data_IF_988310562844
#
_entry.id   IF_988310562844
#
_cell.length_a   1.000
_cell.length_b   1.000
_cell.length_c   1.000
_cell.angle_alpha   90.00
_cell.angle_beta   90.00
_cell.angle_gamma   90.00
#
_symmetry.space_group_name_H-M   'P 1'
#
loop_
_entity.id
_entity.type
_entity.pdbx_description
1 polymer ?
#
# COMPACT_ATOMS: atom_id res chain seq x y z
N UNK A 1 -38.07 -3.05 -90.04
CA UNK A 1 -39.38 -2.45 -89.35
C UNK A 1 -40.03 -3.22 -88.07
N UNK A 2 -40.70 -2.60 -87.25
CA UNK A 2 -41.19 -3.36 -85.80
C UNK A 2 -40.63 -3.78 -85.23
N UNK A 3 -40.24 -2.62 -84.05
CA UNK A 3 -40.34 -2.74 -82.81
C UNK A 3 -41.24 -4.12 -81.52
N UNK A 4 -40.11 -4.05 -80.60
CA UNK A 4 -40.78 -4.50 -79.25
C UNK A 4 -39.85 -4.51 -77.90
N UNK A 5 -39.85 -3.57 -77.73
CA UNK A 5 -39.33 -3.25 -76.52
C UNK A 5 -39.68 -4.03 -74.95
N UNK A 6 -38.58 -3.81 -74.06
CA UNK A 6 -39.63 -3.33 -72.40
C UNK A 6 -39.49 -6.06 -71.71
N UNK A 7 -39.35 -5.49 -70.60
CA UNK A 7 -39.22 -4.88 -69.26
C UNK A 7 -37.49 -4.51 -68.85
N UNK A 8 -37.95 -3.48 -68.09
CA UNK A 8 -37.13 -2.86 -67.20
C UNK A 8 -36.93 -3.58 -65.85
N UNK A 9 -35.42 -3.94 -65.08
CA UNK A 9 -35.38 -3.97 -63.54
C UNK A 9 -35.15 -2.46 -62.93
N UNK A 10 -35.77 -2.54 -61.49
CA UNK A 10 -35.55 -1.08 -60.96
C UNK A 10 -33.94 -1.35 -59.98
N UNK A 11 -33.46 -0.62 -59.90
CA UNK A 11 -32.19 -0.09 -59.15
C UNK A 11 -32.78 0.09 -58.17
N UNK A 12 -32.48 -0.29 -56.72
CA UNK A 12 -32.67 0.73 -56.17
C UNK A 12 -31.48 1.36 -55.33
N UNK A 13 -31.41 2.72 -55.14
CA UNK A 13 -30.38 3.25 -54.37
C UNK A 13 -30.23 3.25 -52.95
N UNK A 14 -29.60 3.08 -52.38
CA UNK A 14 -29.53 2.90 -50.41
C UNK A 14 -29.61 4.79 -50.42
N UNK A 15 -30.26 4.97 -49.55
CA UNK A 15 -30.27 6.62 -48.65
C UNK A 15 -29.04 6.68 -47.79
N UNK A 16 -28.29 7.81 -48.39
CA UNK A 16 -27.61 8.72 -47.22
C UNK A 16 -27.99 8.81 -45.98
N UNK A 17 -27.78 8.21 -44.96
CA UNK A 17 -27.93 8.30 -43.37
C UNK A 17 -27.41 9.80 -42.95
N UNK A 18 -28.14 10.59 -42.23
CA UNK A 18 -27.76 11.78 -41.68
C UNK A 18 -26.78 11.31 -41.20
N UNK A 19 -25.42 12.90 -41.20
CA UNK A 19 -25.02 12.87 -39.67
C UNK A 19 -25.06 13.73 -38.83
N UNK A 20 -25.76 13.11 -37.55
CA UNK A 20 -25.81 13.72 -36.03
C UNK A 20 -24.71 13.78 -35.60
N UNK A 21 -24.01 14.68 -35.92
CA UNK A 21 -22.80 15.04 -34.72
C UNK A 21 -23.07 14.65 -33.05
N UNK A 22 -22.20 13.80 -32.28
CA UNK A 22 -22.50 13.21 -31.00
C UNK A 22 -22.84 13.97 -30.33
N UNK A 23 -23.85 14.20 -29.31
CA UNK A 23 -23.78 15.54 -27.97
C UNK A 23 -22.98 15.21 -27.30
N UNK A 24 -22.25 16.00 -26.63
CA UNK A 24 -21.44 15.75 -25.69
C UNK A 24 -21.69 14.86 -24.65
N UNK A 25 -21.77 13.72 -24.08
CA UNK A 25 -22.24 12.96 -23.28
C UNK A 25 -21.76 13.57 -21.95
N UNK A 26 -22.23 14.58 -20.82
CA UNK A 26 -21.87 14.89 -19.38
C UNK A 26 -21.29 13.00 -18.84
N UNK A 27 -19.82 13.51 -18.48
CA UNK A 27 -19.12 12.30 -17.35
C UNK A 27 -20.17 11.59 -16.53
N UNK A 28 -20.13 10.18 -16.64
CA UNK A 28 -20.72 9.69 -15.36
C UNK A 28 -20.46 10.22 -14.35
N UNK A 29 -21.33 10.21 -13.41
CA UNK A 29 -21.31 10.94 -12.18
C UNK A 29 -19.99 9.84 -11.02
N UNK A 30 -19.49 9.45 -10.57
CA UNK A 30 -18.79 8.78 -9.93
C UNK A 30 -19.95 7.93 -9.14
N UNK A 31 -19.73 6.53 -9.04
CA UNK A 31 -20.53 5.79 -8.51
C UNK A 31 -20.49 6.27 -7.11
N UNK A 32 -21.85 6.48 -6.72
CA UNK A 32 -21.76 6.33 -4.61
C UNK A 32 -20.79 5.60 -4.15
N UNK A 33 -20.69 4.06 -4.13
CA UNK A 33 -19.52 2.98 -3.54
C UNK A 33 -18.20 3.61 -4.13
N UNK A 34 -17.88 4.51 -4.63
CA UNK A 34 -16.64 5.26 -4.52
C UNK A 34 -16.44 6.17 -3.80
N UNK A 35 -17.38 6.72 -3.60
CA UNK A 35 -17.38 8.20 -2.65
C UNK A 35 -16.39 8.04 -1.22
N UNK A 36 -16.65 7.17 -1.03
CA UNK A 36 -15.29 6.70 0.26
C UNK A 36 -13.90 7.31 0.14
N UNK A 37 -13.65 6.04 -1.15
CA UNK A 37 -12.45 6.57 -1.91
C UNK A 37 -11.92 8.08 -2.78
N UNK A 38 -12.97 8.50 -3.17
CA UNK A 38 -12.30 9.95 -3.37
C UNK A 38 -12.20 11.32 -2.22
N UNK A 39 -13.33 10.59 -1.32
CA UNK A 39 -13.16 11.84 -0.25
C UNK A 39 -11.45 11.05 0.83
N UNK A 40 -11.66 10.17 0.89
CA UNK A 40 -9.69 9.31 1.50
C UNK A 40 -8.60 9.83 0.45
N UNK A 41 -8.89 10.00 -0.97
CA UNK A 41 -7.44 10.52 -1.98
C UNK A 41 -7.52 12.40 -1.57
N UNK A 42 -9.03 12.61 -1.80
CA UNK A 42 -8.70 14.04 -1.78
C UNK A 42 -8.05 14.61 0.02
N UNK A 43 -8.61 13.96 0.91
CA UNK A 43 -8.07 14.22 2.24
C UNK A 43 -6.31 13.94 2.39
N UNK A 44 -6.50 12.00 1.63
CA UNK A 44 -4.54 12.27 2.02
C UNK A 44 -4.12 13.49 0.96
N UNK A 45 -4.27 14.14 -0.01
CA UNK A 45 -3.66 14.93 -0.37
C UNK A 45 -4.05 16.05 0.15
N UNK A 46 -4.57 16.96 0.88
CA UNK A 46 -4.47 17.71 1.69
C UNK A 46 -3.63 17.09 2.77
N UNK A 47 -3.44 15.96 3.39
CA UNK A 47 -2.65 15.53 4.47
C UNK A 47 -0.79 15.69 4.46
N UNK A 48 -0.56 15.63 2.76
CA UNK A 48 0.49 15.38 2.23
C UNK A 48 0.93 16.85 2.05
N UNK A 49 -0.19 17.95 1.98
CA UNK A 49 0.21 19.29 1.60
C UNK A 49 0.76 20.00 3.29
N UNK A 50 0.15 19.49 4.07
CA UNK A 50 0.35 19.99 5.64
C UNK A 50 1.80 19.52 5.82
N UNK A 51 2.70 20.84 6.19
CA UNK A 51 3.91 21.25 7.00
C UNK A 51 4.58 20.19 7.50
N UNK A 52 3.47 19.70 8.81
CA UNK A 52 3.42 18.91 10.62
C UNK A 52 3.51 17.69 9.52
N UNK A 53 2.38 16.82 8.38
CA UNK A 53 3.21 15.91 8.85
C UNK A 53 4.21 15.39 7.44
N UNK A 54 4.69 16.19 6.58
CA UNK A 54 6.00 16.41 5.60
C UNK A 54 6.79 15.71 6.47
N UNK A 55 6.87 16.36 7.66
CA UNK A 55 8.01 16.04 8.70
C UNK A 55 7.88 15.16 9.13
N UNK A 56 6.53 14.34 9.38
CA UNK A 56 6.42 12.98 9.70
C UNK A 56 6.28 11.94 8.30
N UNK A 57 6.37 12.00 7.24
CA UNK A 57 6.56 11.33 5.99
C UNK A 57 8.64 11.33 5.63
N UNK A 58 9.07 12.83 6.02
CA UNK A 58 10.44 12.42 5.61
C UNK A 58 11.08 11.70 6.85
N UNK A 59 10.71 11.67 8.34
CA UNK A 59 10.95 10.76 9.18
C UNK A 59 11.16 9.25 9.19
N UNK A 60 9.54 8.91 8.08
CA UNK A 60 9.15 7.57 8.56
C UNK A 60 10.27 7.07 6.69
N UNK A 61 10.02 7.60 6.07
CA UNK A 61 11.04 7.21 4.70
C UNK A 61 12.38 7.31 5.26
N UNK A 62 12.88 8.18 5.76
CA UNK A 62 14.38 8.34 6.59
C UNK A 62 14.52 6.83 7.07
N UNK A 63 13.45 6.29 8.24
CA UNK A 63 13.54 4.91 8.68
C UNK A 63 13.83 4.00 7.45
N UNK A 64 12.95 4.00 6.77
CA UNK A 64 13.29 2.70 6.34
C UNK A 64 14.74 2.93 4.68
N UNK A 65 15.04 4.00 4.87
CA UNK A 65 16.60 3.61 4.45
C UNK A 65 17.29 3.58 5.42
N UNK A 66 17.40 2.97 6.29
CA UNK A 66 18.37 3.04 7.42
C UNK A 66 18.67 3.90 8.25
N UNK A 67 17.89 4.83 8.54
CA UNK A 67 18.69 6.43 8.77
C UNK A 67 17.93 6.27 10.63
N UNK A 68 18.27 6.87 11.22
CA UNK A 68 18.37 6.96 12.54
C UNK A 68 17.29 8.81 12.48
N UNK A 69 16.64 8.87 13.73
CA UNK A 69 15.94 10.09 13.87
C UNK A 69 16.95 11.07 14.70
N UNK A 70 17.24 11.88 14.93
CA UNK A 70 17.76 13.25 15.17
C UNK A 70 17.60 13.72 16.49
N UNK A 71 18.64 14.20 17.25
CA UNK A 71 18.07 14.30 18.74
C UNK A 71 17.20 15.51 18.47
N UNK A 72 16.00 14.98 19.98
CA UNK A 72 14.93 15.76 19.94
C UNK A 72 13.69 15.70 19.10
N UNK A 73 14.02 15.17 17.48
CA UNK A 73 13.05 14.75 16.32
C UNK A 73 11.69 14.52 16.57
N UNK A 74 11.84 13.18 17.35
CA UNK A 74 11.10 12.41 17.57
C UNK A 74 9.79 13.21 19.20
N UNK A 75 10.49 13.62 19.73
CA UNK A 75 9.51 14.59 20.18
C UNK A 75 8.45 15.33 19.42
N UNK A 76 8.89 16.85 18.42
CA UNK A 76 8.25 17.19 17.56
C UNK A 76 7.75 16.33 16.65
N UNK A 77 8.40 15.19 16.00
CA UNK A 77 7.42 14.48 15.59
C UNK A 77 6.12 14.08 16.28
N UNK A 78 5.95 13.90 17.85
CA UNK A 78 5.07 13.38 18.62
C UNK A 78 3.82 14.29 18.57
N UNK A 79 4.42 16.13 18.68
CA UNK A 79 3.79 16.97 19.08
C UNK A 79 3.34 17.05 17.40
N UNK A 80 3.77 17.09 16.41
CA UNK A 80 3.29 17.15 14.88
C UNK A 80 1.94 16.16 14.85
N UNK A 81 2.10 14.96 15.42
CA UNK A 81 0.90 13.69 15.41
C UNK A 81 -0.31 14.46 16.32
N UNK A 82 -0.18 14.68 17.29
CA UNK A 82 -1.20 14.79 18.02
C UNK A 82 -1.83 15.89 18.06
N UNK A 83 -1.24 17.24 17.24
CA UNK A 83 -1.92 18.27 16.38
C UNK A 83 -2.81 17.50 16.04
N UNK A 84 -2.30 16.80 14.63
CA UNK A 84 -2.88 16.53 13.57
C UNK A 84 -4.18 15.90 14.24
N UNK A 85 -4.09 15.20 14.98
CA UNK A 85 -5.09 14.04 15.48
C UNK A 85 -6.42 14.50 15.73
N UNK A 86 -5.88 15.98 16.40
CA UNK A 86 -7.07 17.02 17.07
C UNK A 86 -8.11 17.50 15.65
N UNK A 87 -7.24 17.68 14.63
CA UNK A 87 -7.88 18.36 13.27
C UNK A 87 -8.79 16.99 12.52
N UNK A 88 -9.18 17.57 11.29
CA UNK A 88 -10.04 17.00 10.89
C UNK A 88 -9.30 15.65 10.08
N UNK A 89 -7.86 15.81 10.19
CA UNK A 89 -7.09 15.31 9.58
C UNK A 89 -6.72 13.45 10.30
N UNK A 90 -6.92 13.89 11.09
CA UNK A 90 -6.42 12.92 12.29
C UNK A 90 -7.45 11.29 12.20
N UNK A 91 -8.48 11.23 11.30
CA UNK A 91 -8.71 9.94 11.42
C UNK A 91 -7.97 9.05 10.24
N UNK A 92 -7.07 9.97 9.23
CA UNK A 92 -6.57 9.30 7.91
C UNK A 92 -5.04 9.19 8.22
N UNK A 93 -4.48 9.33 9.61
CA UNK A 93 -3.27 9.19 10.04
C UNK A 93 -2.76 7.64 9.67
N UNK A 94 -3.77 6.85 10.27
CA UNK A 94 -3.06 5.16 9.96
C UNK A 94 -3.57 5.02 8.93
N UNK A 95 -4.86 5.09 8.13
CA UNK A 95 -4.63 4.72 6.97
C UNK A 95 -3.91 5.11 5.92
N UNK A 96 -3.37 6.24 5.69
CA UNK A 96 -1.98 7.15 5.28
C UNK A 96 -1.05 6.31 5.35
N UNK A 97 -0.68 6.22 6.73
CA UNK A 97 0.71 5.04 7.19
C UNK A 97 0.44 3.57 6.97
N UNK A 98 -0.81 3.08 6.75
CA UNK A 98 -0.64 1.89 5.84
C UNK A 98 -0.32 1.97 4.36
N UNK A 99 -0.94 2.32 4.11
CA UNK A 99 -1.24 2.67 2.72
C UNK A 99 -0.47 3.47 1.53
N UNK A 100 -0.21 4.56 2.30
CA UNK A 100 1.24 5.17 1.66
C UNK A 100 2.33 4.97 2.36
N UNK A 101 2.48 5.44 3.18
CA UNK A 101 4.07 5.27 4.15
C UNK A 101 4.56 3.48 4.40
N UNK A 102 4.05 2.95 4.80
CA UNK A 102 4.72 1.52 5.21
C UNK A 102 4.38 0.54 3.68
N UNK A 103 3.41 0.77 3.03
CA UNK A 103 3.81 0.38 1.63
C UNK A 103 4.79 0.76 0.62
N UNK A 104 5.01 2.08 1.00
CA UNK A 104 6.33 2.53 -0.09
C UNK A 104 7.39 2.28 0.50
N UNK A 105 8.01 2.16 1.89
CA UNK A 105 8.86 1.63 2.74
C UNK A 105 8.47 -0.06 2.18
N UNK A 106 8.16 -0.73 2.55
CA UNK A 106 8.37 -2.44 2.45
C UNK A 106 8.49 -2.86 0.80
N UNK A 107 7.72 -1.64 -0.15
CA UNK A 107 8.05 -1.98 -1.61
C UNK A 107 9.14 -2.00 -2.01
N UNK A 108 10.28 -0.65 -0.87
CA UNK A 108 11.25 -0.30 -0.98
C UNK A 108 12.62 -1.67 -0.55
N UNK A 109 12.25 -2.45 0.54
CA UNK A 109 12.79 -3.58 0.95
C UNK A 109 12.67 -4.70 0.00
N UNK A 110 11.07 -4.79 -0.15
CA UNK A 110 10.90 -6.21 -1.14
C UNK A 110 11.80 -6.26 -2.94
N UNK A 111 11.95 -4.76 -2.72
CA UNK A 111 12.68 -5.22 -4.58
C UNK A 111 14.08 -5.27 -4.28
N UNK A 112 14.75 -4.68 -3.16
CA UNK A 112 16.44 -4.66 -2.47
C UNK A 112 16.55 -6.82 -2.59
N UNK A 113 15.08 -7.40 -1.98
CA UNK A 113 15.51 -8.97 -1.64
C UNK A 113 15.25 -9.41 -3.22
N UNK A 114 14.83 -9.08 -4.52
CA UNK A 114 14.16 -9.48 -5.37
C UNK A 114 15.29 -9.14 -6.79
N UNK A 115 16.34 -8.23 -6.39
CA UNK A 115 17.41 -7.96 -7.12
C UNK A 115 18.44 -9.04 -6.41
N UNK A 116 18.17 -10.05 -5.87
CA UNK A 116 19.44 -10.69 -5.00
C UNK A 116 18.95 -12.39 -5.52
N UNK A 117 19.93 -13.20 -6.18
CA UNK A 117 19.90 -14.01 -6.60
C UNK A 117 20.29 -15.43 -5.97
N UNK A 118 19.66 -16.39 -5.94
CA UNK A 118 20.35 -17.78 -5.17
C UNK A 118 20.18 -17.63 -3.59
N UNK A 119 21.07 -18.75 -3.20
CA UNK A 119 21.23 -18.61 -1.87
C UNK A 119 21.48 -17.23 -0.61
N UNK A 120 22.26 -16.24 -1.42
CA UNK A 120 22.17 -15.21 -0.52
C UNK A 120 20.83 -14.35 -0.63
N UNK A 121 20.02 -14.68 -1.43
CA UNK A 121 18.58 -14.18 -1.16
C UNK A 121 17.72 -14.58 0.40
N UNK A 122 18.17 -15.55 0.95
CA UNK A 122 17.45 -15.84 2.17
C UNK A 122 18.67 -15.55 3.16
N UNK A 123 19.78 -14.87 3.08
CA UNK A 123 21.14 -14.44 4.28
C UNK A 123 20.17 -12.78 4.03
N UNK A 124 20.38 -12.53 2.71
CA UNK A 124 19.25 -11.03 3.24
C UNK A 124 18.22 -10.83 2.95
N UNK A 125 17.16 -11.60 3.43
CA UNK A 125 15.44 -11.77 3.68
C UNK A 125 15.83 -11.57 5.91
N UNK A 126 16.78 -12.71 6.00
CA UNK A 126 17.41 -12.30 6.84
C UNK A 126 17.41 -11.17 8.12
N UNK A 127 18.53 -10.15 6.80
CA UNK A 127 19.35 -9.35 7.37
C UNK A 127 17.93 -8.24 7.66
N UNK A 128 17.27 -8.56 6.42
CA UNK A 128 16.45 -7.11 6.32
C UNK A 128 15.65 -7.30 7.15
N UNK A 129 14.68 -8.22 7.47
CA UNK A 129 14.01 -9.09 8.74
C UNK A 129 14.73 -8.66 9.92
N UNK A 130 15.87 -8.88 10.17
CA UNK A 130 16.82 -8.58 11.61
C UNK A 130 16.17 -6.82 11.94
N UNK A 131 16.58 -5.90 11.12
CA UNK A 131 16.80 -4.56 10.50
C UNK A 131 15.47 -4.36 10.49
N UNK A 132 14.77 -4.46 9.90
CA UNK A 132 13.10 -4.27 10.24
C UNK A 132 12.84 -4.73 12.00
N UNK A 133 12.64 -5.54 12.05
CA UNK A 133 12.39 -5.85 13.22
C UNK A 133 13.11 -5.26 14.96
N UNK A 134 14.26 -4.68 14.54
CA UNK A 134 15.16 -4.61 15.99
C UNK A 134 15.19 -3.09 15.23
N UNK A 135 15.05 -2.06 14.51
CA UNK A 135 15.59 -0.93 14.30
C UNK A 135 14.30 0.13 13.93
N UNK A 136 13.51 -0.64 12.49
CA UNK A 136 12.45 0.01 11.91
C UNK A 136 11.06 0.45 12.27
N UNK A 137 10.78 -0.67 13.21
CA UNK A 137 9.32 -0.95 13.66
C UNK A 137 9.51 -0.24 14.93
N UNK A 138 10.38 -0.89 15.56
CA UNK A 138 10.70 -0.12 17.26
C UNK A 138 10.44 1.64 16.91
N UNK A 139 10.91 2.12 15.90
CA UNK A 139 11.29 3.41 15.01
C UNK A 139 10.07 4.19 14.96
N UNK A 140 9.05 3.36 14.21
CA UNK A 140 7.83 3.68 13.56
C UNK A 140 6.63 3.58 14.75
N UNK A 141 7.03 2.39 15.68
CA UNK A 141 6.39 2.37 17.25
C UNK A 141 6.49 3.99 18.03
N UNK A 142 7.55 4.42 17.59
CA UNK A 142 7.94 5.30 18.66
C UNK A 142 6.81 6.55 18.13
N UNK A 143 7.48 7.31 16.74
CA UNK A 143 7.35 8.07 16.15
C UNK A 143 5.38 7.82 16.25
N UNK A 144 4.75 6.89 15.85
CA UNK A 144 3.31 7.06 16.05
C UNK A 144 2.29 6.47 17.41
N UNK A 145 3.38 6.63 18.19
CA UNK A 145 2.99 6.27 19.70
C UNK A 145 1.85 7.22 19.91
N UNK A 146 1.51 8.46 19.79
CA UNK A 146 0.00 9.16 20.28
C UNK A 146 -1.02 8.54 19.27
N UNK A 147 -0.89 7.44 18.04
CA UNK A 147 -1.91 7.17 17.51
C UNK A 147 -2.43 6.01 18.52
N UNK A 148 -3.79 6.24 19.59
CA UNK A 148 -4.39 4.83 19.88
C UNK A 148 -5.55 5.18 19.93
N UNK A 149 -6.26 3.74 20.26
CA UNK A 149 -7.42 3.53 20.00
C UNK A 149 -7.79 2.82 18.35
N UNK A 150 -6.99 2.70 17.73
CA UNK A 150 -6.91 1.97 16.94
C UNK A 150 -7.55 0.66 16.68
N UNK A 151 -8.35 -0.28 15.55
CA UNK A 151 -8.62 -1.68 15.37
C UNK A 151 -7.42 -2.28 15.41
N UNK A 152 -5.83 -1.60 14.65
CA UNK A 152 -5.18 -2.46 14.85
C UNK A 152 -3.89 -1.50 15.07
N UNK A 153 -2.64 -1.82 16.10
CA UNK A 153 -2.09 -0.87 16.26
C UNK A 153 -0.58 -0.89 15.13
N UNK A 154 0.04 -0.22 15.55
CA UNK A 154 0.99 0.46 14.52
C UNK A 154 2.34 -1.01 14.37
N UNK A 155 2.24 -1.16 15.07
CA UNK A 155 2.58 -2.66 15.20
C UNK A 155 2.18 -3.88 14.28
N UNK A 156 1.20 -3.71 14.97
CA UNK A 156 0.17 -5.31 13.76
C UNK A 156 -0.03 -4.81 12.18
N UNK A 157 -0.18 -3.44 11.88
CA UNK A 157 0.05 -2.93 10.42
C UNK A 157 1.19 -3.26 9.85
N UNK A 158 2.14 -3.02 10.87
CA UNK A 158 3.98 -3.09 9.89
C UNK A 158 3.92 -4.55 9.92
N UNK A 159 3.99 -5.07 11.03
CA UNK A 159 3.82 -6.83 10.66
C UNK A 159 3.28 -7.53 9.60
N UNK A 160 1.96 -7.01 9.88
CA UNK A 160 0.81 -7.51 8.41
C UNK A 160 1.40 -7.12 7.22
N UNK A 161 2.17 -5.85 6.68
CA UNK A 161 2.49 -4.96 5.87
C UNK A 161 3.10 -5.91 5.53
N UNK A 162 4.43 -6.15 6.52
CA UNK A 162 5.82 -7.21 5.30
C UNK A 162 5.48 -8.59 5.38
N UNK A 163 4.48 -9.10 5.94
CA UNK A 163 4.03 -10.27 5.43
C UNK A 163 3.55 -10.37 4.28
N UNK A 164 2.48 -9.37 4.11
CA UNK A 164 2.11 -9.33 2.67
C UNK A 164 2.70 -8.46 1.62
N UNK A 165 3.41 -7.93 1.81
CA UNK A 165 4.03 -7.10 0.51
C UNK A 165 5.33 -7.41 0.59
N UNK A 166 5.96 -8.39 1.61
CA UNK A 166 7.58 -8.93 1.30
C UNK A 166 7.75 -10.17 1.58
N UNK A 167 6.65 -10.93 2.48
CA UNK A 167 6.94 -12.31 2.70
C UNK A 167 6.30 -13.31 1.76
N UNK A 168 5.39 -12.97 1.77
CA UNK A 168 4.18 -13.45 0.35
C UNK A 168 5.03 -13.23 -1.36
N UNK A 169 5.54 -12.05 -1.25
CA UNK A 169 6.17 -11.73 -2.44
C UNK A 169 7.71 -12.34 -2.65
N UNK A 170 8.26 -12.72 -1.82
CA UNK A 170 9.30 -13.50 -1.97
C UNK A 170 9.68 -15.10 -2.03
N UNK A 171 8.13 -15.93 -2.42
CA UNK A 171 8.09 -17.24 -2.89
C UNK A 171 9.09 -18.12 -1.70
N UNK A 172 8.49 -18.08 -0.55
CA UNK A 172 10.07 -18.52 0.98
C UNK A 172 9.93 -19.95 0.48
N UNK A 173 8.94 -20.89 -0.16
CA UNK A 173 9.47 -22.29 -0.10
C UNK A 173 10.24 -22.79 -1.46
N UNK A 174 10.92 -21.48 -2.17
CA UNK A 174 12.05 -22.23 -3.36
C UNK A 174 13.23 -22.04 -2.42
N UNK A 175 13.08 -20.77 -1.67
CA UNK A 175 14.34 -20.63 -0.85
C UNK A 175 14.82 -21.12 0.61
N UNK A 176 13.70 -21.46 1.52
CA UNK A 176 14.04 -22.88 2.43
C UNK A 176 14.53 -24.32 1.23
N UNK A 177 14.09 -24.61 0.30
CA UNK A 177 14.73 -25.61 -0.04
C UNK A 177 15.86 -25.67 -1.07
N UNK A 178 16.65 -24.29 -0.92
CA UNK A 178 17.74 -24.12 -1.24
C UNK A 178 18.37 -23.70 -0.23
N UNK A 179 18.22 -23.36 1.07
CA UNK A 179 18.97 -23.03 2.09
C UNK A 179 18.64 -24.06 2.79
N UNK A 180 19.43 -25.19 2.76
CA UNK A 180 19.15 -26.57 3.37
C UNK A 180 20.65 -26.78 3.89
N UNK A 181 21.24 -27.38 5.01
CA UNK A 181 19.95 -28.14 6.21
C UNK A 181 19.12 -27.30 6.76
N UNK A 182 19.43 -25.95 7.33
CA UNK A 182 18.60 -25.24 8.18
C UNK A 182 18.81 -23.83 7.82
N UNK A 183 17.64 -23.08 8.07
CA UNK A 183 17.25 -22.12 7.74
C UNK A 183 18.38 -20.63 8.89
N UNK A 184 18.35 -19.66 8.60
CA UNK A 184 18.83 -18.49 9.42
C UNK A 184 17.98 -18.65 10.97
N UNK A 185 18.41 -18.66 11.65
CA UNK A 185 17.52 -18.00 13.18
C UNK A 185 16.62 -17.43 12.95
N UNK A 186 17.18 -16.02 12.45
CA UNK A 186 16.07 -14.84 12.13
C UNK A 186 14.92 -15.17 11.02
N UNK A 187 15.01 -15.75 10.31
CA UNK A 187 14.37 -16.41 9.19
C UNK A 187 12.74 -17.40 10.25
N UNK A 188 13.46 -18.26 10.73
CA UNK A 188 12.56 -19.08 12.67
C UNK A 188 11.91 -18.08 12.92
N UNK A 189 12.26 -17.09 13.59
CA UNK A 189 11.94 -16.19 14.39
C UNK A 189 10.80 -15.01 13.58
N UNK A 190 11.15 -14.70 12.22
CA UNK A 190 10.22 -14.36 11.75
C UNK A 190 9.26 -14.86 11.47
N UNK A 191 9.06 -16.32 10.92
CA UNK A 191 7.80 -16.81 10.57
C UNK A 191 7.19 -17.00 11.83
N UNK A 192 7.33 -17.20 13.11
CA UNK A 192 6.94 -18.07 14.52
C UNK A 192 6.21 -16.31 14.75
N UNK A 193 6.63 -15.08 14.12
CA UNK A 193 6.09 -13.82 15.10
C UNK A 193 4.88 -13.26 13.62
N UNK A 194 5.44 -13.65 11.97
CA UNK A 194 3.99 -13.45 11.47
C UNK A 194 2.80 -14.74 11.41
N UNK A 195 2.89 -15.17 12.19
CA UNK A 195 1.62 -16.19 11.93
C UNK A 195 0.10 -15.64 12.90
N UNK A 196 -0.71 -15.87 11.40
CA UNK A 196 -1.94 -15.54 11.71
C UNK A 196 -2.62 -15.63 12.87
N UNK A 197 -2.38 -15.81 13.90
CA UNK A 197 -2.45 -16.23 15.63
C UNK A 197 -2.58 -15.73 16.46
N UNK A 198 -1.12 -14.62 16.53
CA UNK A 198 -1.13 -14.43 17.71
C UNK A 198 -1.56 -12.72 17.77
N UNK A 199 -2.83 -12.53 17.66
CA UNK A 199 -2.95 -11.52 18.34
C UNK A 199 -4.04 -11.64 19.93
N UNK A 200 -3.05 -11.00 20.87
CA UNK A 200 -3.55 -10.76 22.11
C UNK A 200 -4.89 -10.44 22.26
N UNK A 201 -6.02 -11.05 21.93
CA UNK A 201 -7.36 -10.03 22.14
C UNK A 201 -8.53 -10.83 21.98
N UNK A 202 -8.51 -12.73 21.72
CA UNK A 202 -9.52 -13.06 22.08
C UNK A 202 -9.62 -14.43 23.47
N UNK A 203 -10.20 -13.12 24.48
CA UNK A 203 -10.56 -13.59 25.67
C UNK A 203 -11.75 -14.53 25.18
N UNK A 204 -12.31 -15.93 25.66
CA UNK A 204 -13.09 -16.86 25.46
C UNK A 204 -13.95 -16.57 26.26
N UNK A 205 -14.82 -15.89 27.27
CA UNK A 205 -15.74 -16.01 27.90
C UNK A 205 -17.25 -16.25 27.50
N UNK A 206 -17.42 -17.48 27.84
CA UNK A 206 -17.65 -17.79 29.02
C UNK A 206 -19.39 -17.18 29.48
#
# INVERSE_FOLDING_TARGET
MTRGFAPSLPVEFPKMGSFRRPRPRFMSSPALSDLPRFQAARQALQLSSNSAWNSVQTAVINVFKGGGLQSNELYALNENIRRLLKSELGSFITDYFQNQLLAKGLLFVEEKIKLCEGANRIELLAEVWDHFFTETLPTLQAIFYPVQGQELTIRQISLLGFRDLVLLKVKLDDLLLLAQPQPPSSIIQMLLILQPGATPGSDPRS
#
